data_IF_905259425172
#
_entry.id   IF_905259425172
#
_cell.length_a   1.000
_cell.length_b   1.000
_cell.length_c   1.000
_cell.angle_alpha   90.00
_cell.angle_beta   90.00
_cell.angle_gamma   90.00
#
_symmetry.space_group_name_H-M   'P 1'
#
loop_
_entity.id
_entity.type
_entity.pdbx_description
1 polymer ?
#
# COMPACT_ATOMS: atom_id res chain seq x y z
N UNK A 1 11.11 -10.59 18.55
CA UNK A 1 11.57 -10.04 16.63
C UNK A 1 10.15 -11.09 15.72
N UNK A 2 8.96 -10.28 15.60
CA UNK A 2 8.37 -10.81 15.13
C UNK A 2 8.21 -10.45 13.74
N UNK A 3 8.14 -11.67 12.97
CA UNK A 3 8.83 -11.85 11.30
C UNK A 3 7.62 -11.75 10.99
N UNK A 4 6.95 -10.70 10.73
CA UNK A 4 5.93 -10.46 9.95
C UNK A 4 5.92 -10.54 7.79
N UNK A 5 5.03 -11.22 7.76
CA UNK A 5 5.54 -12.10 6.11
C UNK A 5 5.07 -10.79 5.58
N UNK A 6 6.37 -10.57 4.96
CA UNK A 6 6.83 -9.29 4.52
C UNK A 6 7.04 -10.14 2.65
N UNK A 7 6.38 -10.07 1.73
CA UNK A 7 6.92 -9.91 0.20
C UNK A 7 7.36 -8.57 -0.44
N UNK A 8 8.78 -8.56 -0.40
CA UNK A 8 9.32 -7.50 -0.77
C UNK A 8 10.56 -7.89 -2.38
N UNK A 9 10.59 -6.66 -3.34
CA UNK A 9 11.20 -7.26 -4.63
C UNK A 9 11.13 -5.99 -4.96
N UNK A 10 12.73 -5.84 -6.26
CA UNK A 10 12.91 -4.71 -6.57
C UNK A 10 12.67 -4.71 -7.93
N UNK A 11 11.79 -3.68 -8.48
CA UNK A 11 11.74 -3.44 -9.97
C UNK A 11 12.43 -2.30 -10.24
N UNK A 12 13.30 -3.30 -11.04
CA UNK A 12 14.99 -2.65 -11.51
C UNK A 12 14.89 -1.43 -12.88
N UNK A 13 13.56 -1.38 -13.58
CA UNK A 13 12.81 -0.47 -15.08
C UNK A 13 12.81 0.60 -13.97
N UNK A 14 12.49 1.07 -12.97
CA UNK A 14 12.05 2.49 -11.81
C UNK A 14 13.04 2.47 -11.00
N UNK A 15 14.04 1.77 -10.46
CA UNK A 15 14.92 1.74 -9.40
C UNK A 15 14.07 1.43 -8.31
N UNK A 16 13.27 1.46 -8.00
CA UNK A 16 12.51 0.99 -6.86
C UNK A 16 11.86 -0.29 -6.10
N UNK A 17 12.08 -0.25 -4.51
CA UNK A 17 11.38 -0.94 -3.64
C UNK A 17 9.67 -1.44 -3.61
N UNK A 18 9.18 -2.48 -4.06
CA UNK A 18 8.13 -2.72 -4.05
C UNK A 18 7.62 -3.83 -2.79
N UNK A 19 6.96 -3.37 -1.52
CA UNK A 19 6.78 -4.08 -0.24
C UNK A 19 5.06 -4.38 0.08
N UNK A 20 4.95 -5.52 0.19
CA UNK A 20 3.31 -6.06 0.67
C UNK A 20 3.28 -6.60 1.86
N UNK A 21 2.22 -6.62 2.36
CA UNK A 21 1.56 -7.32 4.02
C UNK A 21 0.45 -7.40 3.66
N UNK A 22 0.71 -7.93 4.84
CA UNK A 22 -1.28 -7.75 5.31
C UNK A 22 -1.50 -8.67 7.07
N UNK A 23 -2.61 -8.31 7.09
CA UNK A 23 -2.94 -8.94 8.50
C UNK A 23 -4.41 -8.46 9.14
N UNK A 24 -4.80 -8.86 9.80
CA UNK A 24 -6.21 -8.47 10.85
C UNK A 24 -6.04 -7.76 11.61
N UNK A 25 -6.95 -6.64 11.59
CA UNK A 25 -7.86 -5.72 12.42
C UNK A 25 -8.63 -5.41 13.55
N UNK A 26 -8.75 -4.82 13.98
CA UNK A 26 -10.12 -4.28 14.61
C UNK A 26 -11.23 -3.25 13.60
N UNK A 27 -11.99 -3.16 14.21
CA UNK A 27 -12.69 -1.74 13.13
C UNK A 27 -12.16 -0.93 12.86
N UNK A 28 -11.22 -0.24 11.79
CA UNK A 28 -10.68 0.96 11.81
C UNK A 28 -11.13 2.08 11.78
N UNK A 29 -10.71 3.54 12.46
CA UNK A 29 -10.99 4.81 12.36
C UNK A 29 -10.13 5.18 11.34
N UNK A 30 -10.92 4.99 10.09
CA UNK A 30 -10.35 5.30 8.69
C UNK A 30 -8.82 6.67 8.75
N UNK A 31 -9.78 7.65 9.14
CA UNK A 31 -8.55 8.59 9.26
C UNK A 31 -7.32 9.03 9.70
N UNK A 32 -7.72 8.44 11.08
CA UNK A 32 -6.56 8.20 11.99
C UNK A 32 -5.20 7.02 11.33
N UNK A 33 -6.07 6.03 10.58
CA UNK A 33 -5.27 5.56 9.72
C UNK A 33 -3.82 6.11 9.07
N UNK A 34 -4.92 6.79 8.07
CA UNK A 34 -4.35 7.22 6.49
C UNK A 34 -3.68 8.59 7.64
N UNK A 35 -3.58 9.07 8.83
CA UNK A 35 -3.02 10.22 9.32
C UNK A 35 -1.53 9.54 10.07
N UNK A 36 -1.45 7.78 10.23
CA UNK A 36 -0.39 7.03 11.06
C UNK A 36 0.25 7.15 9.12
N UNK A 37 0.18 6.61 8.06
CA UNK A 37 0.45 5.99 7.27
C UNK A 37 1.25 7.61 6.68
N UNK A 38 0.59 8.44 6.66
CA UNK A 38 1.38 9.74 6.09
C UNK A 38 3.03 10.40 6.68
N UNK A 39 2.59 10.04 8.69
CA UNK A 39 3.56 10.00 9.60
C UNK A 39 4.65 9.35 9.12
N UNK A 40 4.42 7.85 8.88
CA UNK A 40 5.48 6.72 8.91
C UNK A 40 5.95 6.90 7.48
N UNK A 41 5.18 7.22 6.36
CA UNK A 41 5.63 7.64 4.77
C UNK A 41 6.95 8.44 5.12
N UNK A 42 6.40 10.05 5.69
CA UNK A 42 7.50 11.06 6.01
C UNK A 42 8.87 10.81 6.54
N UNK A 43 8.46 10.09 7.86
CA UNK A 43 9.99 9.53 8.19
C UNK A 43 10.87 8.36 7.68
N UNK A 44 10.01 7.62 6.44
CA UNK A 44 10.59 6.93 5.95
C UNK A 44 10.91 6.79 4.40
N UNK A 45 10.36 7.77 3.88
CA UNK A 45 11.07 8.00 2.47
C UNK A 45 9.87 7.13 1.47
N UNK A 46 9.30 6.89 2.23
CA UNK A 46 8.38 5.44 1.17
C UNK A 46 6.97 6.85 0.47
N UNK A 47 5.97 5.81 0.02
CA UNK A 47 4.53 5.87 -0.23
C UNK A 47 4.04 4.15 -0.28
N UNK A 48 2.98 4.63 0.82
CA UNK A 48 2.18 3.33 1.29
C UNK A 48 0.24 3.65 1.17
N UNK A 49 -0.05 2.96 0.73
CA UNK A 49 -1.44 2.70 0.56
C UNK A 49 -1.85 1.51 1.05
N UNK A 50 -3.26 1.40 2.30
CA UNK A 50 -3.87 0.48 2.76
C UNK A 50 -5.40 0.40 2.25
N UNK A 51 -5.46 -0.97 2.05
CA UNK A 51 -6.55 -1.55 1.00
C UNK A 51 -7.31 -2.88 2.04
N UNK A 52 -8.63 -2.72 1.79
CA UNK A 52 -9.75 -3.32 2.11
C UNK A 52 -9.09 -4.93 1.42
N UNK A 53 -8.79 -6.03 2.05
CA UNK A 53 -7.48 -7.14 2.07
C UNK A 53 -8.87 -7.92 1.39
N UNK A 54 -10.34 -8.24 1.89
CA UNK A 54 -11.40 -8.67 1.10
C UNK A 54 -11.55 -8.46 -0.26
N UNK A 55 -10.85 -7.06 -1.00
CA UNK A 55 -10.68 -6.09 -2.25
C UNK A 55 -9.63 -6.65 -3.06
N UNK A 56 -8.44 -6.95 -2.52
CA UNK A 56 -7.76 -7.44 -3.29
C UNK A 56 -7.26 -9.02 -3.44
N UNK A 57 -6.82 -9.65 -4.58
CA UNK A 57 -6.86 -10.74 -4.95
C UNK A 57 -5.10 -11.32 -4.84
N UNK A 58 -4.51 -11.11 -3.63
CA UNK A 58 -3.63 -11.76 -2.92
C UNK A 58 -2.01 -10.35 -3.80
N UNK A 59 -1.14 -11.02 -3.00
CA UNK A 59 -0.17 -10.40 -3.64
C UNK A 59 0.96 -10.27 -4.60
N UNK A 60 0.31 -11.10 -5.51
CA UNK A 60 0.22 -11.09 -7.08
C UNK A 60 -0.35 -9.96 -7.75
N UNK A 61 -1.82 -9.74 -7.44
CA UNK A 61 -2.34 -8.35 -7.73
C UNK A 61 -2.11 -6.87 -7.34
N UNK A 62 -1.24 -7.14 -6.02
CA UNK A 62 -1.04 -5.67 -5.40
C UNK A 62 1.18 -5.62 -6.51
N UNK A 63 1.45 -6.88 -6.59
CA UNK A 63 2.69 -6.66 -7.55
C UNK A 63 2.77 -6.08 -8.58
N UNK A 64 1.88 -6.59 -9.78
CA UNK A 64 1.40 -6.22 -10.88
C UNK A 64 0.61 -4.50 -11.18
N UNK A 65 -0.32 -4.31 -9.92
CA UNK A 65 -0.78 -3.40 -10.08
C UNK A 65 0.39 -1.85 -9.97
N UNK A 66 1.28 -2.04 -8.85
CA UNK A 66 2.50 -1.51 -8.40
C UNK A 66 3.44 -1.29 -9.39
N UNK A 67 3.77 -2.46 -10.04
CA UNK A 67 4.62 -2.64 -11.44
C UNK A 67 3.74 -1.28 -12.27
N UNK A 68 2.71 -1.20 -12.91
CA UNK A 68 1.88 -0.36 -13.79
C UNK A 68 1.75 0.68 -13.21
N UNK A 69 1.64 1.18 -12.50
CA UNK A 69 1.70 2.50 -11.66
C UNK A 69 3.01 3.38 -11.44
N UNK A 70 3.96 2.38 -11.39
CA UNK A 70 5.61 3.08 -11.49
C UNK A 70 5.78 3.31 -12.50
N UNK A 71 6.00 2.37 -13.28
CA UNK A 71 6.36 2.43 -15.20
C UNK A 71 5.50 3.39 -15.53
N UNK A 72 4.11 3.86 -15.24
CA UNK A 72 3.26 4.90 -15.68
C UNK A 72 3.92 5.90 -15.60
N UNK A 73 4.02 6.05 -14.07
CA UNK A 73 4.24 7.59 -13.97
C UNK A 73 6.26 7.56 -14.38
N UNK A 74 6.78 6.89 -14.28
CA UNK A 74 8.26 6.92 -14.67
C UNK A 74 8.47 7.03 -15.74
N UNK A 75 7.48 7.00 -17.07
CA UNK A 75 7.63 7.90 -18.21
C UNK A 75 6.38 8.88 -18.72
N UNK A 76 6.62 9.55 -17.71
CA UNK A 76 5.51 10.93 -17.21
C UNK A 76 4.04 10.87 -17.72
N UNK A 77 3.43 9.32 -17.84
CA UNK A 77 2.03 9.38 -17.86
C UNK A 77 1.31 9.57 -17.15
N UNK A 78 1.47 9.70 -15.90
CA UNK A 78 0.91 9.14 -14.06
C UNK A 78 -0.24 10.56 -14.30
N UNK A 79 -1.68 10.20 -13.72
CA UNK A 79 -3.01 10.84 -14.33
C UNK A 79 -3.40 11.35 -12.58
N UNK A 80 -2.73 10.66 -11.60
CA UNK A 80 -3.13 11.40 -10.40
C UNK A 80 -1.74 11.60 -9.74
N UNK A 81 -2.56 13.22 -9.11
CA UNK A 81 -1.31 13.98 -8.31
C UNK A 81 -0.04 13.26 -7.41
N UNK A 82 -0.72 12.17 -6.90
CA UNK A 82 0.12 11.17 -5.45
C UNK A 82 0.56 9.77 -5.90
N UNK A 83 1.42 9.69 -5.96
CA UNK A 83 1.67 7.85 -6.25
C UNK A 83 0.85 6.92 -5.60
N UNK A 84 0.45 7.70 -4.13
CA UNK A 84 -0.64 6.64 -3.58
C UNK A 84 -1.86 6.73 -4.41
N UNK A 85 -2.45 7.71 -4.88
CA UNK A 85 -3.73 7.70 -5.67
C UNK A 85 -3.89 6.76 -7.07
N UNK A 86 -2.45 7.06 -7.26
CA UNK A 86 -2.38 6.41 -8.13
C UNK A 86 -2.07 4.55 -8.45
N UNK A 87 -1.44 4.00 -7.25
CA UNK A 87 -2.04 3.00 -6.83
C UNK A 87 -3.42 2.35 -6.71
N UNK A 88 -3.73 3.20 -6.08
CA UNK A 88 -4.89 2.70 -5.48
C UNK A 88 -6.25 2.52 -6.72
N UNK A 89 -5.76 3.26 -8.32
CA UNK A 89 -6.42 3.35 -9.57
C UNK A 89 -5.89 1.97 -10.14
N UNK A 90 -4.53 1.77 -9.87
CA UNK A 90 -4.05 0.21 -10.72
C UNK A 90 -4.77 -0.52 -9.92
N UNK A 91 -4.54 -0.76 -8.75
CA UNK A 91 -5.28 -1.57 -8.09
C UNK A 91 -6.88 -1.92 -8.21
N UNK A 92 -7.91 -0.78 -8.07
CA UNK A 92 -9.01 -1.01 -8.70
C UNK A 92 -9.39 -1.38 -10.12
N UNK A 93 -8.34 -1.40 -10.99
CA UNK A 93 -8.41 -1.16 -12.28
C UNK A 93 -9.57 -0.14 -13.16
N UNK A 94 -9.40 1.21 -12.27
CA UNK A 94 -10.02 2.21 -12.19
C UNK A 94 -9.45 3.35 -12.20
N UNK A 95 -9.54 4.12 -13.61
CA UNK A 95 -8.45 5.71 -13.47
C UNK A 95 -9.70 6.71 -12.47
N UNK A 96 -10.88 6.31 -12.13
CA UNK A 96 -11.41 7.76 -11.52
C UNK A 96 -11.45 7.15 -9.78
N UNK A 97 -9.91 7.85 -9.37
CA UNK A 97 -9.97 7.39 -7.57
C UNK A 97 -10.98 7.88 -6.92
N UNK A 98 -11.76 8.32 -6.83
CA UNK A 98 -13.36 8.26 -6.03
C UNK A 98 -13.73 6.76 -5.87
N UNK A 99 -13.90 6.59 -7.13
CA UNK A 99 -14.43 5.38 -7.66
C UNK A 99 -13.13 4.06 -7.16
N UNK A 100 -12.06 3.94 -7.30
CA UNK A 100 -10.86 3.64 -7.53
C UNK A 100 -11.01 3.15 -5.46
N UNK A 101 -10.91 4.41 -4.59
CA UNK A 101 -11.06 3.77 -3.55
C UNK A 101 -12.65 3.36 -2.67
N UNK A 102 -13.59 3.76 -3.39
CA UNK A 102 -14.79 3.29 -3.18
C UNK A 102 -14.06 1.38 -2.86
N UNK A 103 -13.75 1.01 -4.42
CA UNK A 103 -13.80 -0.49 -4.69
C UNK A 103 -13.12 -1.13 -3.81
N UNK A 104 -11.82 -0.53 -3.63
CA UNK A 104 -10.84 -1.09 -2.63
C UNK A 104 -9.90 -0.97 -1.45
N UNK A 105 -10.51 0.77 -1.13
CA UNK A 105 -10.18 1.43 -0.28
C UNK A 105 -10.40 0.70 0.95
N UNK A 106 -9.86 1.09 2.50
CA UNK A 106 -10.29 0.59 3.44
C UNK A 106 -11.14 1.37 4.09
N UNK A 107 -12.10 0.33 4.67
CA UNK A 107 -13.99 0.56 5.25
C UNK A 107 -13.74 0.26 6.77
N UNK A 108 -14.89 1.28 7.38
CA UNK A 108 -14.97 1.02 8.80
C UNK A 108 -15.30 -0.44 9.47
N UNK A 109 -15.93 -1.17 8.28
CA UNK A 109 -16.24 -2.29 8.46
C UNK A 109 -15.13 -3.33 8.33
N UNK A 110 -14.65 -3.07 7.67
CA UNK A 110 -12.72 -4.42 7.45
C UNK A 110 -12.45 -4.65 8.62
N UNK A 111 -11.87 -5.75 8.80
CA UNK A 111 -11.48 -6.77 9.44
C UNK A 111 -10.09 -7.19 9.07
N UNK A 112 -9.40 -7.35 7.80
CA UNK A 112 -8.51 -7.55 7.32
C UNK A 112 -8.30 -6.54 5.88
N UNK A 113 -6.33 -6.11 6.57
CA UNK A 113 -6.21 -5.27 5.80
C UNK A 113 -4.93 -5.28 4.46
N UNK A 114 -4.97 -4.90 3.67
CA UNK A 114 -3.83 -5.27 2.47
C UNK A 114 -2.70 -4.40 2.67
N UNK A 115 -1.34 -4.00 2.47
CA UNK A 115 -0.71 -2.94 2.39
C UNK A 115 0.36 -3.31 1.63
N UNK A 116 0.56 -1.99 0.33
CA UNK A 116 1.15 -2.27 -0.46
C UNK A 116 2.47 -0.71 -0.32
N UNK A 117 3.61 -0.72 -0.25
CA UNK A 117 4.50 0.18 0.11
C UNK A 117 5.65 0.43 -0.47
N UNK A 118 5.91 1.14 -1.55
CA UNK A 118 6.81 1.69 -2.45
C UNK A 118 8.18 2.61 -2.01
N UNK A 119 9.44 2.34 -1.86
CA UNK A 119 10.14 3.73 -1.62
C UNK A 119 11.86 3.48 -2.51
N UNK A 120 12.74 4.16 -2.40
CA UNK A 120 14.19 3.57 -3.01
C UNK A 120 14.89 2.70 -2.00
N UNK A 121 14.18 2.42 -1.07
CA UNK A 121 15.49 1.73 -0.13
C UNK A 121 14.67 0.36 0.53
N UNK A 122 14.98 -0.78 0.62
CA UNK A 122 14.45 -1.86 0.63
C UNK A 122 13.88 -1.95 2.50
N UNK A 123 14.79 -1.21 3.08
CA UNK A 123 14.81 -1.02 4.74
C UNK A 123 13.52 0.14 5.21
N UNK A 124 13.74 0.62 4.31
CA UNK A 124 12.45 1.99 4.25
C UNK A 124 11.48 1.16 4.29
N UNK A 125 10.60 0.43 3.12
CA UNK A 125 9.83 -0.29 2.58
C UNK A 125 9.68 -0.99 3.86
N UNK A 126 10.53 -2.50 3.81
CA UNK A 126 10.27 -3.12 5.28
C UNK A 126 9.72 -2.41 6.36
N UNK A 127 10.34 -1.38 6.55
CA UNK A 127 9.93 -0.53 8.43
C UNK A 127 8.72 -0.21 8.02
N UNK A 128 8.06 0.68 6.88
CA UNK A 128 7.53 1.13 6.45
C UNK A 128 6.02 0.50 6.97
N UNK A 129 6.05 -0.88 6.14
CA UNK A 129 4.77 -1.69 6.80
C UNK A 129 5.04 -2.56 7.77
N UNK A 130 5.64 -2.46 8.38
CA UNK A 130 6.13 -3.20 10.35
C UNK A 130 5.22 -2.11 10.83
N UNK A 131 5.63 -0.49 10.74
CA UNK A 131 5.49 0.46 11.52
C UNK A 131 3.90 1.05 11.71
N UNK A 132 3.53 1.17 9.93
CA UNK A 132 1.70 0.70 10.19
C UNK A 132 1.09 -0.32 10.52
N UNK A 133 1.42 -1.27 9.77
CA UNK A 133 1.02 -2.69 10.89
C UNK A 133 0.91 -2.61 11.86
N UNK A 134 2.05 -2.61 12.97
CA UNK A 134 1.82 -2.54 14.38
C UNK A 134 1.11 -0.79 15.05
N UNK A 135 1.00 -0.06 14.25
CA UNK A 135 -0.04 1.15 14.80
C UNK A 135 -1.57 1.09 14.28
N UNK A 136 -1.66 0.53 13.41
CA UNK A 136 -2.99 -0.27 13.36
C UNK A 136 -3.63 -1.38 14.36
N UNK A 137 -2.14 -1.95 15.02
CA UNK A 137 -2.87 -3.09 15.86
C UNK A 137 -3.28 -4.23 14.73
N UNK A 138 -2.62 -4.70 14.16
CA UNK A 138 -2.61 -5.53 12.76
C UNK A 138 -2.42 -6.53 13.65
N UNK A 139 -3.12 -7.56 13.62
CA UNK A 139 -2.46 -8.92 13.97
C UNK A 139 -2.19 -10.50 12.47
N UNK A 140 -1.29 -11.15 13.54
CA UNK A 140 -1.29 -12.12 12.21
C UNK A 140 -2.36 -12.48 11.89
N UNK A 141 -2.33 -13.05 10.66
CA UNK A 141 -3.56 -14.31 10.13
C UNK A 141 -3.04 -15.59 10.36
#
# INVERSE_FOLDING_TARGET
>A
MLLMDFTTFRLPEVGKWVGMAGGRVGPPRVEEVLEKVRRIDGERGTVTQVFDARRVAGKAHLAHAARLALLHRSRGLGFADSLAAELACWVAADGQIKRALEKVGLRRDSRTVALLSVGEEREGVEGALAAVLREIGARRE
#
